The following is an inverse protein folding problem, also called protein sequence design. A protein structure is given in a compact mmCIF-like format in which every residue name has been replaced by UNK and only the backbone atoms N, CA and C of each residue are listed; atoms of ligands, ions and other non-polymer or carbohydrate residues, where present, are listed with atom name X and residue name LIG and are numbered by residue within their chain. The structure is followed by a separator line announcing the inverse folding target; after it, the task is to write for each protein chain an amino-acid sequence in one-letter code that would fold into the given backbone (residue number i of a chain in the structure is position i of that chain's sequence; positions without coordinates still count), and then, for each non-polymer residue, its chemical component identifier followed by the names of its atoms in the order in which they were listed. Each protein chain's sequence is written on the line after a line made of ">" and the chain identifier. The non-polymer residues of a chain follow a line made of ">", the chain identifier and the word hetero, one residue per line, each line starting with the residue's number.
data_IF_932007752581
#
_entry.id   IF_932007752581
#
_cell.length_a   1.000
_cell.length_b   1.000
_cell.length_c   1.000
_cell.angle_alpha   90.00
_cell.angle_beta   90.00
_cell.angle_gamma   90.00
#
_symmetry.space_group_name_H-M   'P 1'
#
loop_
_entity.id
_entity.type
_entity.pdbx_description
1 polymer ?
#
# COMPACT_ATOMS: atom_id res chain seq x y z
N UNK A 1 12.83 8.63 -20.56
CA UNK A 1 12.92 7.99 -18.57
C UNK A 1 13.45 8.31 -17.73
N UNK A 2 12.90 8.81 -16.55
CA UNK A 2 14.10 9.47 -15.31
C UNK A 2 14.61 8.06 -15.07
N UNK A 3 16.28 8.42 -15.40
CA UNK A 3 17.17 7.45 -14.60
C UNK A 3 17.09 7.11 -13.11
N UNK A 4 16.98 5.75 -13.32
CA UNK A 4 16.39 5.05 -12.40
C UNK A 4 17.47 5.17 -11.40
N UNK A 5 17.16 5.76 -9.98
CA UNK A 5 18.71 5.26 -8.90
C UNK A 5 19.31 3.81 -9.15
N UNK A 6 20.80 3.86 -9.67
CA UNK A 6 21.33 2.54 -9.39
C UNK A 6 21.71 1.64 -8.27
N UNK A 7 21.48 2.20 -7.35
CA UNK A 7 20.98 1.49 -6.09
C UNK A 7 19.93 0.84 -5.49
N UNK A 8 18.75 1.58 -6.60
CA UNK A 8 17.35 1.01 -5.95
C UNK A 8 17.08 -0.48 -6.60
N UNK A 9 17.05 -1.28 -5.68
CA UNK A 9 16.31 -2.54 -5.68
C UNK A 9 15.83 -2.60 -7.27
N UNK A 10 16.09 -3.72 -8.14
CA UNK A 10 15.29 -4.25 -9.08
C UNK A 10 13.96 -4.45 -8.27
N UNK A 11 12.49 -3.40 -9.25
CA UNK A 11 11.05 -4.20 -8.63
C UNK A 11 11.04 -5.68 -9.23
N UNK A 12 9.43 -5.97 -8.12
CA UNK A 12 9.34 -7.53 -7.97
C UNK A 12 8.69 -7.60 -9.16
N UNK A 13 9.05 -8.89 -9.71
CA UNK A 13 8.52 -9.62 -11.11
C UNK A 13 7.25 -10.33 -10.91
N UNK A 14 6.30 -9.96 -11.40
CA UNK A 14 4.87 -10.97 -11.45
C UNK A 14 5.18 -12.45 -12.01
N UNK A 15 4.44 -13.39 -11.89
CA UNK A 15 4.36 -14.46 -12.33
C UNK A 15 4.11 -14.45 -13.92
N UNK A 16 3.66 -13.53 -14.23
CA UNK A 16 3.07 -13.47 -15.68
C UNK A 16 4.61 -12.53 -16.50
N UNK A 17 5.36 -12.31 -15.66
CA UNK A 17 6.80 -10.79 -16.09
C UNK A 17 7.73 -12.38 -16.07
N UNK A 18 7.59 -13.41 -15.62
CA UNK A 18 8.72 -14.37 -15.29
C UNK A 18 8.46 -15.53 -16.45
N UNK A 19 7.17 -15.80 -17.04
CA UNK A 19 6.52 -16.53 -18.21
C UNK A 19 7.07 -15.67 -19.03
N UNK A 20 6.53 -14.44 -19.61
CA UNK A 20 6.98 -13.87 -20.83
C UNK A 20 8.82 -14.00 -20.85
N UNK A 21 9.50 -13.56 -19.46
CA UNK A 21 10.83 -13.81 -19.62
C UNK A 21 11.22 -14.68 -20.51
N UNK A 22 10.62 -16.52 -19.89
CA UNK A 22 11.18 -17.73 -20.53
C UNK A 22 10.62 -17.95 -21.96
N UNK A 23 9.12 -17.44 -22.51
CA UNK A 23 8.84 -17.26 -23.72
C UNK A 23 9.79 -16.65 -24.72
N UNK A 24 10.44 -15.40 -24.19
CA UNK A 24 11.48 -14.46 -24.80
C UNK A 24 12.91 -15.54 -24.96
N UNK A 25 13.45 -16.34 -23.95
CA UNK A 25 14.12 -16.91 -24.13
C UNK A 25 14.14 -18.37 -24.78
N UNK A 26 13.02 -19.03 -25.23
CA UNK A 26 13.12 -19.89 -25.88
C UNK A 26 12.53 -19.39 -27.51
N UNK A 27 12.08 -18.27 -27.39
CA UNK A 27 12.48 -17.54 -29.00
C UNK A 27 13.68 -16.96 -29.42
N UNK A 28 14.76 -17.12 -28.49
CA UNK A 28 16.23 -16.65 -28.61
C UNK A 28 16.65 -17.61 -29.42
N UNK A 29 16.32 -19.10 -28.72
CA UNK A 29 17.23 -20.25 -28.86
C UNK A 29 16.86 -20.91 -30.33
N UNK A 30 15.01 -20.78 -30.48
CA UNK A 30 14.54 -21.62 -31.51
C UNK A 30 14.53 -20.78 -32.77
N UNK A 31 14.55 -19.59 -32.70
CA UNK A 31 15.00 -18.34 -33.75
C UNK A 31 16.05 -17.18 -33.84
N UNK A 32 17.43 -17.68 -33.46
CA UNK A 32 18.08 -16.06 -33.00
C UNK A 32 17.98 -15.41 -34.30
N UNK A 33 17.67 -15.68 -35.42
CA UNK A 33 17.74 -15.09 -36.80
C UNK A 33 16.42 -13.90 -36.98
N UNK A 34 15.44 -14.05 -36.19
CA UNK A 34 14.22 -13.39 -36.37
C UNK A 34 13.77 -12.36 -35.02
N UNK A 35 14.01 -11.73 -35.56
CA UNK A 35 13.69 -10.55 -34.20
C UNK A 35 12.51 -10.36 -34.14
N UNK A 36 12.39 -10.61 -32.66
CA UNK A 36 11.05 -10.16 -31.94
C UNK A 36 10.25 -8.98 -32.14
N UNK A 37 9.18 -9.48 -33.06
CA UNK A 37 8.49 -8.00 -32.98
C UNK A 37 7.59 -7.62 -31.62
N UNK A 38 7.86 -6.92 -30.86
CA UNK A 38 7.54 -6.72 -29.19
C UNK A 38 5.44 -6.61 -29.54
N UNK A 39 4.84 -5.78 -30.52
CA UNK A 39 3.69 -6.61 -30.29
C UNK A 39 2.89 -7.37 -30.58
N UNK A 40 3.50 -8.72 -31.68
CA UNK A 40 3.12 -9.80 -32.04
C UNK A 40 3.67 -10.88 -30.63
N UNK A 41 4.92 -10.43 -30.33
CA UNK A 41 5.63 -11.48 -29.05
C UNK A 41 4.72 -11.31 -27.86
N UNK A 42 3.70 -9.92 -27.71
CA UNK A 42 2.88 -9.77 -26.34
C UNK A 42 1.72 -10.58 -26.59
N UNK A 43 1.26 -10.01 -27.82
CA UNK A 43 -0.04 -10.85 -27.81
C UNK A 43 -0.09 -12.45 -27.94
N UNK A 44 0.97 -13.09 -28.13
CA UNK A 44 0.94 -14.54 -27.75
C UNK A 44 1.35 -14.71 -26.86
N UNK A 45 2.20 -14.34 -25.75
CA UNK A 45 2.47 -14.61 -24.75
C UNK A 45 1.07 -14.85 -23.80
N UNK A 46 0.16 -13.51 -24.22
CA UNK A 46 -0.94 -13.27 -23.24
C UNK A 46 -2.28 -14.41 -23.76
N UNK A 47 -1.91 -14.87 -25.22
CA UNK A 47 -2.67 -16.14 -25.29
C UNK A 47 -2.69 -17.18 -24.84
N UNK A 48 -1.23 -17.62 -24.71
CA UNK A 48 -0.42 -18.70 -24.19
C UNK A 48 -0.70 -18.74 -22.67
N UNK A 49 -0.31 -17.54 -22.09
CA UNK A 49 -0.86 -17.73 -20.77
C UNK A 49 -2.08 -17.48 -20.11
N UNK A 50 -3.11 -17.28 -20.82
CA UNK A 50 -4.63 -17.84 -20.73
C UNK A 50 -4.99 -19.15 -21.06
N UNK A 51 -4.19 -19.61 -22.16
CA UNK A 51 -4.64 -20.92 -22.38
C UNK A 51 -3.85 -22.19 -21.20
N UNK A 52 -2.84 -21.83 -20.49
CA UNK A 52 -2.11 -22.24 -20.03
C UNK A 52 -2.81 -22.99 -18.39
N UNK A 53 -2.26 -24.47 -18.42
CA UNK A 53 -2.96 -25.13 -16.66
C UNK A 53 -2.21 -24.30 -15.59
N UNK A 54 -3.23 -24.57 -14.82
CA UNK A 54 -2.83 -24.02 -13.44
C UNK A 54 -1.38 -24.35 -12.97
N UNK A 55 -1.08 -25.71 -13.26
CA UNK A 55 -0.03 -26.71 -12.58
C UNK A 55 1.12 -25.91 -13.63
N UNK A 56 1.02 -24.96 -14.32
CA UNK A 56 2.28 -24.46 -15.30
C UNK A 56 2.33 -23.45 -14.79
N UNK A 57 1.40 -22.56 -14.32
CA UNK A 57 1.34 -21.11 -13.87
C UNK A 57 1.88 -21.16 -12.44
N UNK A 58 1.58 -22.38 -11.54
CA UNK A 58 2.26 -22.33 -10.10
C UNK A 58 4.09 -22.26 -10.33
N UNK A 59 4.65 -22.90 -11.05
CA UNK A 59 5.79 -23.06 -11.50
C UNK A 59 6.33 -21.53 -11.45
N UNK A 60 5.25 -20.26 -12.10
CA UNK A 60 5.92 -18.87 -12.81
C UNK A 60 4.85 -17.94 -11.26
N UNK A 61 4.33 -18.66 -10.44
CA UNK A 61 3.98 -18.13 -9.58
C UNK A 61 4.76 -18.31 -7.66
N UNK A 62 5.56 -19.49 -7.97
CA UNK A 62 6.63 -19.47 -6.95
C UNK A 62 7.90 -18.98 -7.27
N UNK A 63 7.91 -18.86 -8.42
CA UNK A 63 9.32 -17.48 -8.83
C UNK A 63 8.97 -16.19 -8.31
N UNK A 64 7.46 -15.87 -8.82
CA UNK A 64 7.17 -14.29 -8.22
C UNK A 64 7.08 -13.92 -6.50
N UNK A 65 6.61 -15.55 -5.86
CA UNK A 65 6.70 -15.21 -4.59
C UNK A 65 8.30 -15.60 -3.92
N UNK A 66 9.09 -15.92 -4.64
CA UNK A 66 10.49 -15.89 -3.89
C UNK A 66 11.08 -14.85 -4.48
N UNK A 67 10.90 -13.95 -5.66
CA UNK A 67 10.89 -12.56 -6.24
C UNK A 67 10.52 -11.52 -5.05
N UNK A 68 9.51 -11.80 -4.94
CA UNK A 68 9.03 -11.04 -3.41
C UNK A 68 9.74 -11.17 -2.66
N UNK A 69 9.77 -11.76 -1.80
CA UNK A 69 10.75 -12.20 -0.74
C UNK A 69 12.39 -11.44 -1.18
N UNK A 70 13.03 -11.36 -2.01
CA UNK A 70 14.18 -10.92 -2.48
C UNK A 70 14.11 -9.53 -2.75
N UNK A 71 12.84 -8.90 -3.19
CA UNK A 71 12.84 -7.85 -3.36
C UNK A 71 12.81 -6.93 -1.59
N UNK A 72 11.64 -7.72 -1.06
CA UNK A 72 11.57 -6.89 0.29
C UNK A 72 12.85 -7.65 1.11
N UNK A 73 13.61 -8.14 0.94
CA UNK A 73 15.18 -7.96 1.69
C UNK A 73 15.58 -7.24 1.02
N UNK A 74 15.96 -6.82 -0.42
CA UNK A 74 16.76 -5.72 -0.96
C UNK A 74 16.07 -4.45 0.02
N UNK A 75 14.76 -4.20 -0.31
CA UNK A 75 14.74 -2.88 0.02
C UNK A 75 14.29 -2.71 1.43
N UNK A 76 14.31 -3.76 2.53
CA UNK A 76 15.43 -3.45 3.62
C UNK A 76 16.39 -3.02 4.49
N UNK A 77 17.12 -3.35 3.09
CA UNK A 77 18.65 -2.89 3.38
C UNK A 77 18.52 -1.46 2.42
N UNK A 78 17.55 -1.21 1.55
CA UNK A 78 18.03 -0.19 0.67
C UNK A 78 17.55 0.92 1.47
N UNK A 79 18.72 1.76 1.73
CA UNK A 79 18.82 3.65 2.08
C UNK A 79 18.69 4.41 1.00
N UNK A 80 17.31 4.95 0.62
CA UNK A 80 17.38 6.29 -0.22
C UNK A 80 18.09 7.10 -0.29
N UNK A 81 19.01 7.63 -1.30
CA UNK A 81 19.71 8.53 -1.18
C UNK A 81 19.18 9.61 -0.63
N UNK A 82 19.45 10.47 0.78
CA UNK A 82 19.43 11.73 1.34
C UNK A 82 18.73 12.85 0.26
N UNK A 83 17.69 12.78 -0.01
CA UNK A 83 17.39 13.75 -0.93
C UNK A 83 16.53 13.44 -2.08
N UNK A 84 15.89 12.16 -1.90
CA UNK A 84 14.44 11.76 -2.91
C UNK A 84 13.07 12.55 -2.31
N UNK A 85 13.70 13.93 -2.64
CA UNK A 85 12.67 14.64 -2.07
C UNK A 85 11.43 14.48 -2.93
N UNK A 86 10.49 13.97 -1.86
CA UNK A 86 9.01 14.17 -2.07
C UNK A 86 8.56 15.57 -2.86
N UNK A 87 8.22 15.36 -4.39
CA UNK A 87 8.03 16.31 -5.61
C UNK A 87 7.68 17.44 -4.90
N UNK A 88 7.72 18.62 -4.53
CA UNK A 88 7.12 19.58 -3.79
C UNK A 88 5.90 19.57 -4.25
N UNK A 89 4.74 19.71 -3.10
CA UNK A 89 2.78 19.47 -3.85
C UNK A 89 3.11 21.31 -4.20
N UNK A 90 1.93 20.77 -5.50
CA UNK A 90 1.60 22.06 -5.75
C UNK A 90 1.06 23.32 -5.29
N UNK A 91 1.58 24.27 -5.04
CA UNK A 91 0.57 25.65 -3.59
C UNK A 91 -0.41 26.08 -4.67
N UNK A 92 -0.90 25.46 -5.31
CA UNK A 92 -2.45 25.61 -5.58
C UNK A 92 -3.30 24.20 -5.41
N UNK A 93 -2.44 23.36 -5.29
CA UNK A 93 -3.57 22.02 -5.56
C UNK A 93 -4.11 22.02 -3.56
N UNK A 94 -5.42 22.06 -3.62
CA UNK A 94 -6.40 21.39 -2.65
C UNK A 94 -5.59 20.49 -1.75
N UNK A 95 -5.48 21.28 -0.22
CA UNK A 95 -4.61 19.93 1.09
C UNK A 95 -5.45 19.21 1.18
N UNK A 96 -5.00 18.02 1.10
CA UNK A 96 -5.69 16.66 2.22
C UNK A 96 -6.80 17.44 3.51
N UNK A 97 -7.81 16.97 3.86
CA UNK A 97 -8.80 17.42 4.92
C UNK A 97 -8.04 16.45 5.87
N UNK A 98 -8.05 16.66 7.12
CA UNK A 98 -8.10 15.85 8.25
C UNK A 98 -8.63 14.83 8.23
N UNK A 99 -8.16 13.39 9.10
CA UNK A 99 -8.97 12.42 9.27
C UNK A 99 -9.69 13.03 10.69
N UNK A 100 -10.68 11.95 11.02
CA UNK A 100 -11.28 12.38 12.24
C UNK A 100 -10.42 11.99 13.36
N UNK A 101 -9.35 11.14 13.39
CA UNK A 101 -8.54 11.10 14.93
C UNK A 101 -8.20 12.58 14.69
N UNK A 102 -7.31 13.20 13.16
CA UNK A 102 -6.55 14.53 13.57
C UNK A 102 -7.56 15.50 14.13
N UNK A 103 -8.65 15.63 13.74
CA UNK A 103 -9.57 16.49 14.58
C UNK A 103 -9.71 16.18 15.70
N UNK A 104 -10.06 14.86 16.15
CA UNK A 104 -9.76 14.41 17.63
C UNK A 104 -8.69 15.09 18.35
N UNK A 105 -7.82 14.92 17.95
CA UNK A 105 -6.20 15.18 18.05
C UNK A 105 -6.05 16.93 18.50
N UNK A 106 -6.78 17.61 17.71
CA UNK A 106 -7.21 19.14 17.60
C UNK A 106 -7.64 19.77 19.00
N UNK A 107 -8.71 18.66 19.16
CA UNK A 107 -9.50 19.27 20.07
C UNK A 107 -8.99 19.19 21.57
N UNK A 108 -8.25 17.89 21.97
CA UNK A 108 -7.62 16.90 23.25
C UNK A 108 -6.56 17.17 23.39
N UNK A 109 -5.74 17.63 22.04
CA UNK A 109 -3.71 18.21 22.53
C UNK A 109 -3.72 19.43 23.32
N UNK A 110 -4.35 20.08 23.12
CA UNK A 110 -4.63 21.29 24.08
C UNK A 110 -4.92 20.81 25.60
N UNK A 111 -5.73 19.96 25.61
CA UNK A 111 -6.20 19.44 27.24
C UNK A 111 -5.32 18.55 27.83
N UNK A 112 -4.44 17.62 27.07
CA UNK A 112 -3.34 16.81 27.49
C UNK A 112 -2.28 18.09 28.04
N UNK A 113 -1.78 18.92 27.30
CA UNK A 113 -0.97 20.07 27.23
C UNK A 113 -0.86 20.85 28.97
N UNK A 114 -2.54 21.19 29.15
CA UNK A 114 -2.67 21.99 29.73
C UNK A 114 -2.45 21.24 31.56
N UNK A 115 -2.91 19.48 31.55
CA UNK A 115 -3.15 18.76 32.24
C UNK A 115 -1.35 18.36 32.56
N UNK A 116 -0.63 18.49 31.50
CA UNK A 116 0.54 17.48 31.68
C UNK A 116 1.62 19.02 30.87
N UNK A 117 2.14 20.34 31.36
CA UNK A 117 2.70 20.82 30.70
C UNK A 117 3.86 20.58 31.19
N UNK A 118 4.80 19.55 29.83
CA UNK A 118 6.17 19.22 30.15
C UNK A 118 6.31 17.85 29.13
N UNK A 119 5.57 17.16 28.99
CA UNK A 119 5.28 15.78 27.94
C UNK A 119 6.05 16.64 26.42
N UNK A 120 6.41 15.56 25.99
CA UNK A 120 7.12 16.16 24.37
C UNK A 120 5.93 15.78 23.65
N UNK A 121 5.67 16.62 22.53
CA UNK A 121 4.86 16.54 21.70
C UNK A 121 4.54 14.81 21.03
N UNK A 122 5.36 14.34 20.97
CA UNK A 122 5.58 13.23 20.95
C UNK A 122 4.60 11.71 21.69
N UNK A 123 5.20 12.12 23.31
CA UNK A 123 4.47 11.24 24.40
C UNK A 123 2.71 12.11 24.38
N UNK A 124 2.75 13.16 23.84
CA UNK A 124 1.09 13.79 24.10
C UNK A 124 0.29 13.10 22.88
N UNK A 125 0.91 12.69 21.32
CA UNK A 125 0.22 11.80 20.45
C UNK A 125 0.14 10.55 20.75
N UNK A 126 1.10 9.91 21.69
CA UNK A 126 0.62 8.70 22.76
C UNK A 126 -0.21 8.42 22.55
N UNK A 127 -0.53 9.14 24.22
CA UNK A 127 -1.87 9.26 24.94
C UNK A 127 -2.90 9.72 23.95
N UNK A 128 -2.90 10.67 22.87
CA UNK A 128 -4.00 11.26 22.42
C UNK A 128 -4.40 9.75 21.16
N UNK A 129 -3.31 8.49 20.95
CA UNK A 129 -3.68 7.49 19.97
C UNK A 129 -3.98 6.73 21.17
N UNK A 130 -3.75 6.00 22.39
CA UNK A 130 -4.60 5.27 23.01
C UNK A 130 -5.87 5.77 23.59
N UNK A 131 -6.05 7.05 23.90
CA UNK A 131 -7.62 7.12 24.34
C UNK A 131 -8.29 7.42 22.90
N UNK A 132 -8.37 7.43 21.83
CA UNK A 132 -8.79 7.62 20.57
C UNK A 132 -9.42 5.74 20.76
N UNK A 133 -8.12 4.70 20.62
CA UNK A 133 -8.51 3.38 20.56
C UNK A 133 -9.54 3.01 21.71
N UNK A 134 -9.16 3.59 23.11
CA UNK A 134 -10.29 3.40 23.79
C UNK A 134 -12.09 4.40 24.04
N UNK A 135 -11.72 5.02 22.90
CA UNK A 135 -13.24 5.26 23.04
C UNK A 135 -14.44 4.85 22.13
N UNK A 136 -15.63 4.91 22.32
CA UNK A 136 -16.13 4.16 22.10
C UNK A 136 -16.99 4.93 20.11
N UNK A 137 -17.42 3.52 19.33
CA UNK A 137 -17.90 4.59 18.34
C UNK A 137 -18.82 5.54 18.32
N UNK A 138 -19.30 5.94 19.34
CA UNK A 138 -20.35 6.64 19.60
C UNK A 138 -19.36 8.27 19.67
N UNK A 139 -18.21 7.93 20.09
CA UNK A 139 -17.68 8.88 20.40
C UNK A 139 -17.19 9.12 19.60
N UNK A 140 -16.51 8.85 18.39
CA UNK A 140 -15.70 8.58 17.05
C UNK A 140 -16.66 9.10 16.08
N UNK A 141 -17.78 8.59 16.02
CA UNK A 141 -18.65 9.46 14.83
C UNK A 141 -19.19 10.74 14.74
N UNK A 142 -18.97 11.74 15.31
CA UNK A 142 -18.82 13.15 14.94
C UNK A 142 -17.68 13.68 14.32
N UNK A 143 -16.23 13.26 14.84
CA UNK A 143 -15.30 13.64 14.41
C UNK A 143 -15.23 12.88 13.09
N UNK A 144 -15.39 11.15 12.89
CA UNK A 144 -15.60 10.89 11.38
C UNK A 144 -16.31 11.36 10.74
N UNK A 145 -17.53 12.13 11.08
CA UNK A 145 -18.77 12.21 9.98
C UNK A 145 -18.37 13.92 9.92
N UNK A 146 -17.53 14.58 10.99
CA UNK A 146 -16.77 15.76 10.04
C UNK A 146 -15.75 15.29 9.22
N UNK A 147 -14.89 15.01 9.24
CA UNK A 147 -13.87 14.41 8.60
C UNK A 147 -14.23 13.72 6.91
N UNK A 148 -15.74 12.85 7.15
CA UNK A 148 -16.11 12.79 5.84
C UNK A 148 -16.68 14.21 5.22
N UNK A 149 -17.27 15.06 5.60
CA UNK A 149 -17.82 16.06 4.91
C UNK A 149 -16.57 17.26 5.06
N UNK A 150 -15.77 17.18 5.42
CA UNK A 150 -14.33 17.65 4.81
C UNK A 150 -13.54 17.01 3.53
N UNK A 151 -13.46 15.51 3.42
CA UNK A 151 -13.35 14.70 2.56
C UNK A 151 -14.29 15.29 1.07
N UNK A 152 -15.63 15.62 1.00
CA UNK A 152 -16.80 15.91 0.22
C UNK A 152 -16.18 16.97 -0.32
N UNK A 153 -15.75 17.92 0.51
CA UNK A 153 -15.47 19.64 0.08
C UNK A 153 -14.32 19.14 -0.83
N UNK A 154 -13.34 18.39 0.13
CA UNK A 154 -11.74 18.41 -1.18
C UNK A 154 -12.14 18.01 -2.12
N UNK A 155 -12.87 16.79 -2.08
CA UNK A 155 -12.91 15.64 -3.54
C UNK A 155 -13.59 17.03 -5.14
N UNK A 156 -14.57 17.84 -3.92
CA UNK A 156 -15.10 18.44 -5.21
C UNK A 156 -13.94 19.72 -5.65
N UNK A 157 -13.31 20.54 -4.50
CA UNK A 157 -12.38 21.47 -4.46
C UNK A 157 -11.60 20.58 -5.84
N UNK A 158 -11.16 19.43 -5.54
CA UNK A 158 -10.01 18.51 -6.31
C UNK A 158 -10.51 18.36 -7.99
N UNK A 159 -11.94 18.06 -8.16
CA UNK A 159 -12.28 18.35 -8.94
C UNK A 159 -12.14 19.35 -9.87
N UNK A 160 -12.82 20.92 -9.56
CA UNK A 160 -13.00 21.69 -9.95
C UNK A 160 -11.11 22.22 -10.05
N UNK A 161 -10.29 22.29 -9.30
CA UNK A 161 -8.49 22.02 -9.70
C UNK A 161 -8.29 21.37 -10.68
N UNK A 162 -8.49 20.04 -10.57
CA UNK A 162 -8.62 19.20 -12.18
C UNK A 162 -9.04 19.90 -13.48
N UNK A 163 -10.06 20.26 -13.33
CA UNK A 163 -11.11 20.49 -14.28
C UNK A 163 -10.31 22.09 -14.94
N UNK A 164 -9.72 22.98 -14.37
CA UNK A 164 -9.01 24.36 -14.24
C UNK A 164 -7.87 24.31 -14.93
N UNK A 165 -7.20 23.07 -14.36
CA UNK A 165 -5.91 23.04 -14.46
C UNK A 165 -5.18 22.41 -15.83
N UNK A 166 -6.70 22.19 -16.97
CA UNK A 166 -6.13 21.48 -18.12
C UNK A 166 -5.32 22.76 -19.14
N UNK A 167 -5.14 24.10 -18.68
CA UNK A 167 -4.08 25.10 -19.71
C UNK A 167 -2.32 24.63 -19.41
N UNK A 168 -1.91 23.98 -18.27
CA UNK A 168 -0.92 24.23 -17.82
C UNK A 168 -0.07 22.80 -17.28
N UNK A 169 -0.59 21.58 -17.46
CA UNK A 169 0.21 20.75 -16.83
C UNK A 169 0.01 19.57 -17.50
N UNK A 170 0.14 19.30 -18.70
CA UNK A 170 0.27 17.71 -19.30
C UNK A 170 1.55 17.16 -18.41
N UNK A 171 1.04 15.81 -18.17
CA UNK A 171 1.72 14.75 -17.52
C UNK A 171 1.70 14.94 -16.09
N UNK A 172 0.50 14.59 -15.29
CA UNK A 172 0.22 13.44 -14.22
C UNK A 172 -0.58 12.19 -14.47
N UNK A 173 -0.53 11.18 -14.31
CA UNK A 173 -1.10 9.94 -14.81
C UNK A 173 -2.35 9.51 -13.38
N UNK A 174 -3.06 9.34 -13.47
CA UNK A 174 -4.55 9.11 -12.50
C UNK A 174 -3.72 8.64 -11.39
N UNK A 175 -4.33 9.04 -10.00
CA UNK A 175 -4.57 8.65 -8.81
C UNK A 175 -5.25 7.26 -8.44
N UNK A 176 -4.44 6.24 -8.40
CA UNK A 176 -5.79 5.22 -7.75
C UNK A 176 -6.49 5.36 -6.62
N UNK A 177 -7.40 5.15 -6.86
CA UNK A 177 -8.66 5.32 -6.00
C UNK A 177 -8.46 3.96 -4.87
N UNK A 178 -7.61 3.89 -4.34
CA UNK A 178 -7.27 3.05 -2.91
C UNK A 178 -8.60 3.57 -2.13
N UNK A 179 -9.73 2.60 -2.13
CA UNK A 179 -10.49 2.58 -1.48
C UNK A 179 -9.94 2.11 0.06
N UNK A 180 -10.27 2.36 0.73
CA UNK A 180 -9.84 2.45 2.32
C UNK A 180 -10.88 0.83 2.49
N UNK A 181 -10.02 0.34 3.06
CA UNK A 181 -10.28 -1.19 3.90
C UNK A 181 -10.23 -0.66 5.17
N UNK A 182 -11.12 -0.42 5.72
CA UNK A 182 -11.25 -0.56 7.32
C UNK A 182 -10.77 -2.15 7.73
N UNK A 183 -9.81 -2.18 8.23
CA UNK A 183 -9.38 -3.35 8.54
C UNK A 183 -9.68 -3.28 10.09
N UNK A 184 -10.34 -3.45 10.70
CA UNK A 184 -11.05 -4.23 12.00
C UNK A 184 -11.10 -5.35 11.44
N UNK A 185 -10.28 -6.23 11.65
CA UNK A 185 -9.96 -7.53 11.62
C UNK A 185 -9.81 -8.05 13.84
N UNK A 186 -10.83 -8.16 13.71
CA UNK A 186 -11.05 -8.78 15.21
C UNK A 186 -10.95 -9.91 15.28
N UNK A 187 -9.15 -10.42 15.63
CA UNK A 187 -8.96 -11.44 16.15
C UNK A 187 -8.35 -11.55 17.46
N UNK A 188 -10.09 -12.48 18.08
CA UNK A 188 -10.13 -12.93 19.16
C UNK A 188 -9.44 -14.33 19.41
N UNK A 189 -8.48 -14.69 19.64
CA UNK A 189 -7.70 -16.25 19.26
C UNK A 189 -8.39 -16.55 20.97
N UNK A 190 -9.34 -17.96 21.02
CA UNK A 190 -9.19 -17.83 22.62
C UNK A 190 -8.48 -19.14 22.77
N UNK A 191 -7.68 -19.01 23.64
CA UNK A 191 -7.04 -19.94 24.29
C UNK A 191 -7.67 -20.70 25.15
N UNK A 192 -8.15 -21.96 24.45
CA UNK A 192 -8.18 -23.71 25.14
C UNK A 192 -7.38 -24.42 25.75
N UNK A 193 -6.86 -23.89 26.68
CA UNK A 193 -6.37 -24.84 27.27
C UNK A 193 -7.20 -26.58 28.16
N UNK A 194 -6.67 -27.27 27.23
CA UNK A 194 -7.65 -28.76 27.12
C UNK A 194 -6.31 -29.68 28.24
N UNK A 195 -5.96 -29.07 30.06
CA UNK A 195 -5.61 -30.12 30.60
C UNK A 195 -6.52 -31.40 30.69
N UNK A 196 -5.79 -32.23 30.62
CA UNK A 196 -6.58 -34.07 30.86
C UNK A 196 -5.79 -35.00 31.11
N UNK A 197 -5.17 -34.44 32.60
CA UNK A 197 -4.87 -35.53 33.35
C UNK A 197 -5.71 -36.84 33.46
N UNK A 198 -5.66 -38.01 33.33
CA UNK A 198 -6.15 -39.48 33.75
C UNK A 198 -5.23 -40.17 33.98
N UNK A 199 -4.62 -40.17 35.28
CA UNK A 199 -3.96 -41.23 36.34
C UNK A 199 -5.22 -41.89 36.42
N UNK A 200 -4.67 -43.49 36.59
CA UNK A 200 -5.05 -44.33 37.57
C UNK A 200 -6.78 -45.49 37.40
N UNK A 201 -6.33 -46.63 37.64
CA UNK A 201 -7.22 -47.71 37.78
C UNK A 201 -8.55 -47.67 37.78
N UNK A 202 -9.08 -48.79 37.15
CA UNK A 202 -9.72 -49.98 38.04
C UNK A 202 -10.21 -51.09 37.31
N UNK A 203 -9.98 -52.01 37.15
CA UNK A 203 -10.18 -53.69 36.67
C UNK A 203 -9.10 -54.63 36.12
#
# INVERSE_FOLDING_TARGET
>A
MAKRDPKKPRGKMSSYAYFVQTCREEHKKKSPEIPVNFSDFSKRCSERWKTMSGKEKGKFEDLAKVDKVRYDREMKNYVPAKGSKKKKKDPNAPKRPPSGFFLFCSEHRPKIKAVSPGLSIGDVAKKLGELWNACTEEEKKPFISKAYKLKEKYDKDVADYRAKGKVDSAKKPPAKKEAYCDDDDDDEEEDEEEEEEEDEDDD
#
